data_IF_261401832992
#
_entry.id   IF_261401832992
#
_cell.length_a   1.000
_cell.length_b   1.000
_cell.length_c   1.000
_cell.angle_alpha   90.00
_cell.angle_beta   90.00
_cell.angle_gamma   90.00
#
_symmetry.space_group_name_H-M   'P 1'
#
loop_
_entity.id
_entity.type
_entity.pdbx_description
1 polymer ?
#
# COMPACT_ATOMS: atom_id res chain seq x y z
N UNK A 1 -8.33 -0.06 36.53
CA UNK A 1 -6.69 -0.63 36.31
C UNK A 1 -7.41 -0.20 34.68
N UNK A 2 -6.45 0.86 33.92
CA UNK A 2 -7.12 1.13 32.59
C UNK A 2 -6.41 0.10 31.88
N UNK A 3 -6.91 -1.28 31.70
CA UNK A 3 -6.50 -2.00 30.71
C UNK A 3 -5.90 -1.63 29.60
N UNK A 4 -4.89 -1.45 29.32
CA UNK A 4 -4.06 -1.16 27.87
C UNK A 4 -4.30 -2.39 26.95
N UNK A 5 -5.64 -1.82 26.21
CA UNK A 5 -5.96 -2.40 24.96
C UNK A 5 -5.21 -1.59 24.10
N UNK A 6 -4.07 -2.33 23.37
CA UNK A 6 -3.28 -1.90 21.87
C UNK A 6 -4.54 -1.95 21.14
N UNK A 7 -5.22 -0.88 20.82
CA UNK A 7 -6.14 -0.65 19.96
C UNK A 7 -5.10 0.46 19.24
N UNK A 8 -4.60 -0.27 17.96
CA UNK A 8 -3.94 0.45 17.42
C UNK A 8 -3.23 -0.35 16.16
N UNK A 9 -3.35 0.28 14.62
CA UNK A 9 -3.07 -0.35 13.68
C UNK A 9 -1.10 -0.04 13.83
N UNK A 10 -0.02 -0.69 13.49
CA UNK A 10 0.78 -0.70 13.32
C UNK A 10 1.32 -0.82 11.87
N UNK A 11 2.31 0.06 11.25
CA UNK A 11 2.19 -0.30 9.91
C UNK A 11 3.76 -0.23 10.11
N UNK A 12 4.67 -0.99 9.24
CA UNK A 12 6.24 -0.67 8.62
C UNK A 12 6.55 -1.02 7.64
N UNK A 13 7.15 -0.31 6.96
CA UNK A 13 7.95 -0.27 5.86
C UNK A 13 9.14 0.04 5.62
N UNK A 14 10.31 -1.40 5.07
CA UNK A 14 11.93 -1.60 5.16
C UNK A 14 12.06 -0.60 3.72
N UNK A 15 11.60 0.22 3.44
CA UNK A 15 12.49 1.43 2.39
C UNK A 15 13.01 2.25 2.86
N UNK A 16 13.94 2.98 2.12
CA UNK A 16 15.16 4.06 2.49
C UNK A 16 14.81 4.83 3.89
N UNK A 17 12.96 5.16 4.12
CA UNK A 17 12.43 6.22 5.28
C UNK A 17 11.93 7.75 4.26
N UNK A 18 11.72 8.71 5.47
CA UNK A 18 11.53 9.85 4.85
C UNK A 18 12.29 10.91 4.70
N UNK A 19 12.75 11.79 3.98
CA UNK A 19 13.62 13.01 3.18
C UNK A 19 12.76 14.30 3.82
N UNK A 20 13.30 15.32 3.74
CA UNK A 20 12.83 16.53 4.29
C UNK A 20 11.51 16.84 3.43
N UNK A 21 11.80 16.51 1.85
CA UNK A 21 10.56 16.92 1.16
C UNK A 21 9.50 15.66 1.70
N UNK A 22 9.72 14.41 1.55
CA UNK A 22 8.59 13.40 2.25
C UNK A 22 7.80 14.10 3.66
N UNK A 23 8.11 14.45 4.40
CA UNK A 23 7.79 15.25 5.62
C UNK A 23 7.13 16.60 4.88
N UNK A 24 7.54 17.19 4.11
CA UNK A 24 6.81 18.41 3.57
C UNK A 24 5.21 18.03 2.66
N UNK A 25 5.82 17.54 1.90
CA UNK A 25 4.65 16.67 1.72
C UNK A 25 3.61 15.99 1.90
N UNK A 26 3.94 15.86 3.24
CA UNK A 26 2.57 14.99 3.65
C UNK A 26 2.08 15.60 4.41
N UNK A 27 2.50 17.00 4.90
CA UNK A 27 2.12 18.07 5.85
C UNK A 27 0.84 19.18 5.00
N UNK A 28 0.97 19.05 3.69
CA UNK A 28 0.48 19.72 2.02
C UNK A 28 -1.35 19.34 2.17
N UNK A 29 -2.03 19.87 1.88
CA UNK A 29 -3.53 19.98 1.74
C UNK A 29 -3.18 20.40 -0.25
N UNK A 30 -3.84 19.33 -0.35
CA UNK A 30 -4.41 19.35 -2.07
C UNK A 30 -3.56 19.92 -2.77
N UNK A 31 -2.65 20.07 -2.89
CA UNK A 31 -1.05 20.60 -3.40
C UNK A 31 -0.10 19.59 -3.37
N UNK A 32 -0.22 18.56 -4.54
CA UNK A 32 0.51 17.78 -5.21
C UNK A 32 2.46 17.37 -4.90
N UNK A 33 2.97 16.64 -4.18
CA UNK A 33 4.03 16.47 -3.77
C UNK A 33 5.00 16.37 -5.17
N UNK A 34 4.33 16.13 -5.98
CA UNK A 34 4.99 15.62 -7.75
C UNK A 34 5.23 17.13 -8.02
N UNK A 35 5.82 18.13 -7.87
CA UNK A 35 6.72 19.23 -8.26
C UNK A 35 7.72 18.81 -8.16
N UNK A 36 8.22 18.32 -9.96
CA UNK A 36 9.49 19.20 -10.84
C UNK A 36 10.80 18.41 -10.36
N UNK A 37 10.91 17.58 -9.59
CA UNK A 37 12.04 16.76 -9.57
C UNK A 37 12.05 15.66 -10.40
N UNK A 38 13.31 15.20 -11.47
CA UNK A 38 13.47 14.15 -12.68
C UNK A 38 12.92 12.79 -11.71
N UNK A 39 12.56 12.45 -10.69
CA UNK A 39 11.60 11.31 -10.57
C UNK A 39 10.36 10.55 -10.36
N UNK A 40 9.89 11.33 -11.54
CA UNK A 40 8.99 10.43 -12.05
C UNK A 40 8.24 9.39 -12.98
N UNK A 41 9.38 8.51 -13.02
CA UNK A 41 9.39 7.18 -13.11
C UNK A 41 9.22 6.58 -11.88
N UNK A 42 7.34 5.99 -11.92
CA UNK A 42 7.21 4.66 -11.29
C UNK A 42 6.04 5.03 -9.82
N UNK A 43 5.98 6.34 -9.04
CA UNK A 43 5.26 6.75 -8.10
C UNK A 43 3.90 6.07 -8.28
N UNK A 44 3.02 5.41 -7.98
CA UNK A 44 1.21 5.09 -7.96
C UNK A 44 0.85 6.22 -6.73
N UNK A 45 -0.26 7.07 -7.18
CA UNK A 45 -0.52 7.96 -6.34
C UNK A 45 -0.43 9.97 -7.09
N UNK A 46 -1.37 9.77 -8.27
CA UNK A 46 -1.17 11.45 -8.40
C UNK A 46 -1.31 12.51 -7.59
N UNK A 47 -2.57 12.43 -6.23
CA UNK A 47 -3.31 13.32 -6.20
C UNK A 47 -2.88 13.91 -4.68
N UNK A 48 -1.92 13.34 -3.84
CA UNK A 48 -1.42 13.61 -2.50
C UNK A 48 -2.15 13.50 -1.30
N UNK A 49 -3.63 12.52 -1.80
CA UNK A 49 -4.66 12.48 -0.74
C UNK A 49 -4.16 11.09 0.17
N UNK A 50 -3.39 10.50 -0.96
CA UNK A 50 -3.59 8.90 -0.01
C UNK A 50 -3.03 9.02 1.63
N UNK A 51 -2.08 9.27 2.22
CA UNK A 51 -1.67 9.54 3.49
C UNK A 51 -3.08 10.08 4.24
N UNK A 52 -3.70 10.95 4.35
CA UNK A 52 -5.17 11.33 4.85
C UNK A 52 -6.03 10.37 5.08
N UNK A 53 -6.02 9.71 4.07
CA UNK A 53 -7.41 8.23 4.75
C UNK A 53 -7.18 7.69 5.48
N UNK A 54 -6.12 7.89 6.36
CA UNK A 54 -5.89 6.71 7.64
C UNK A 54 -6.53 7.53 8.71
N UNK A 55 -7.01 9.16 8.37
CA UNK A 55 -7.64 9.88 9.38
C UNK A 55 -9.32 9.31 9.13
N UNK A 56 -9.80 8.31 8.58
CA UNK A 56 -11.14 7.49 8.61
C UNK A 56 -11.50 7.00 9.60
N UNK A 57 -10.08 6.57 9.51
CA UNK A 57 -10.33 5.20 10.97
C UNK A 57 -9.48 5.76 12.13
N UNK A 58 -8.26 6.30 12.24
CA UNK A 58 -7.36 6.88 13.07
C UNK A 58 -7.50 8.32 13.68
N UNK A 59 -7.97 9.03 15.05
CA UNK A 59 -7.59 9.74 15.93
C UNK A 59 -6.58 10.55 16.03
N UNK A 60 -5.28 9.62 16.06
CA UNK A 60 -3.95 10.14 16.19
C UNK A 60 -2.88 9.17 15.01
N UNK A 61 -2.17 9.50 14.82
CA UNK A 61 -0.86 9.09 13.71
C UNK A 61 0.29 9.40 14.12
N UNK A 62 1.36 8.40 14.78
CA UNK A 62 2.57 8.51 14.90
C UNK A 62 3.34 7.95 13.87
N UNK A 63 4.50 8.94 13.01
CA UNK A 63 5.67 8.38 11.99
C UNK A 63 6.96 8.45 12.67
N UNK A 64 7.14 7.51 12.43
CA UNK A 64 8.80 7.51 13.04
C UNK A 64 9.51 7.25 11.51
N UNK A 65 10.72 7.65 11.05
CA UNK A 65 11.27 7.20 10.13
C UNK A 65 12.48 8.31 10.21
N UNK A 66 13.93 7.12 10.08
CA UNK A 66 15.40 7.76 10.17
C UNK A 66 15.16 9.03 10.92
N UNK A 67 15.51 10.01 11.26
CA UNK A 67 15.44 11.60 12.15
C UNK A 67 14.16 12.01 12.34
N UNK A 68 13.46 11.62 11.75
CA UNK A 68 11.66 12.29 11.89
C UNK A 68 11.18 11.34 12.86
N UNK A 69 10.46 12.06 13.74
CA UNK A 69 9.53 11.39 14.33
C UNK A 69 8.62 12.41 15.31
N UNK A 70 7.45 12.27 14.73
CA UNK A 70 6.37 13.26 14.98
C UNK A 70 4.67 12.33 14.99
N UNK A 71 3.94 13.23 15.43
CA UNK A 71 2.11 12.56 15.10
C UNK A 71 1.15 14.13 14.48
N UNK A 72 0.27 13.20 14.03
CA UNK A 72 -0.72 14.10 13.54
C UNK A 72 -1.74 13.80 14.36
N UNK A 73 -2.75 14.95 14.58
CA UNK A 73 -3.96 14.52 15.11
C UNK A 73 -5.14 15.43 14.85
N UNK A 74 -6.24 14.12 14.40
CA UNK A 74 -7.29 14.35 13.92
C UNK A 74 -8.11 15.72 14.41
N UNK A 75 -8.06 15.98 15.73
CA UNK A 75 -9.48 16.47 16.82
C UNK A 75 -8.91 17.78 17.15
N UNK A 76 -7.29 18.21 16.45
CA UNK A 76 -6.84 19.64 16.34
C UNK A 76 -6.84 20.58 14.86
N UNK A 77 -7.15 21.55 15.70
CA UNK A 77 -7.06 23.07 14.01
C UNK A 77 -5.85 22.02 13.08
N UNK A 78 -6.43 22.08 11.97
CA UNK A 78 -5.48 21.92 10.98
C UNK A 78 -4.62 20.00 11.54
N UNK A 79 -5.26 19.47 12.27
CA UNK A 79 -4.35 18.38 12.76
C UNK A 79 -4.08 17.24 12.02
N UNK A 80 -4.77 17.39 11.15
CA UNK A 80 -4.23 16.24 9.60
C UNK A 80 -3.44 16.83 9.10
N UNK A 81 -2.69 17.75 9.40
CA UNK A 81 -1.48 18.44 8.04
C UNK A 81 -0.32 19.56 8.92
N UNK A 82 -0.75 19.75 10.36
CA UNK A 82 0.56 20.08 11.15
C UNK A 82 0.80 18.77 11.67
N UNK A 83 2.20 18.61 11.44
CA UNK A 83 2.91 17.84 12.74
C UNK A 83 3.06 18.45 13.91
N UNK A 84 3.33 17.50 14.95
CA UNK A 84 3.95 17.72 16.65
C UNK A 84 4.86 16.88 16.40
N UNK A 85 5.97 17.45 16.88
CA UNK A 85 7.35 16.48 16.91
C UNK A 85 7.42 16.25 18.38
N UNK A 86 7.32 14.51 18.41
CA UNK A 86 7.17 13.87 19.82
C UNK A 86 7.54 12.40 19.12
N UNK A 87 8.64 12.16 20.31
CA UNK A 87 9.35 10.80 19.67
C UNK A 87 8.48 9.55 20.02
N UNK A 88 8.22 8.26 19.34
CA UNK A 88 7.40 7.18 19.36
C UNK A 88 8.01 6.63 20.31
N UNK A 89 7.73 6.28 21.67
CA UNK A 89 8.39 5.57 22.30
C UNK A 89 8.42 4.56 21.75
N UNK A 90 9.80 3.74 21.99
CA UNK A 90 10.28 2.55 21.43
C UNK A 90 9.30 1.40 22.00
N UNK A 91 8.95 1.15 23.07
CA UNK A 91 7.82 -0.18 23.73
C UNK A 91 6.65 -0.11 22.61
N UNK A 92 6.22 0.94 22.23
CA UNK A 92 5.46 1.17 20.98
C UNK A 92 5.27 1.02 19.57
N UNK A 93 6.68 0.68 19.24
CA UNK A 93 6.93 0.21 18.42
C UNK A 93 7.11 -1.92 17.84
N UNK A 94 6.70 -1.59 16.69
CA UNK A 94 6.83 -3.12 16.74
C UNK A 94 8.28 -4.63 16.95
N UNK A 95 8.37 -4.85 18.05
CA UNK A 95 9.89 -5.21 18.50
C UNK A 95 10.63 -6.56 17.22
N UNK A 96 9.19 -6.88 16.25
CA UNK A 96 9.63 -7.09 15.11
C UNK A 96 10.45 -6.36 13.68
N UNK A 97 10.17 -4.78 14.52
CA UNK A 97 10.65 -3.92 13.08
C UNK A 97 11.84 -4.09 12.67
N UNK A 98 12.61 -4.45 11.35
CA UNK A 98 14.05 -4.55 10.62
C UNK A 98 14.11 -2.76 11.14
N UNK A 99 15.54 -2.70 11.25
CA UNK A 99 16.20 -2.00 11.88
C UNK A 99 16.29 -0.89 10.21
N UNK A 100 15.76 0.48 10.77
CA UNK A 100 15.49 1.91 9.63
C UNK A 100 14.02 1.41 8.63
N UNK A 101 13.86 2.33 7.91
CA UNK A 101 12.65 2.54 7.68
C UNK A 101 11.67 3.35 7.93
N UNK A 102 10.23 2.97 7.86
CA UNK A 102 9.06 3.66 7.99
C UNK A 102 8.23 2.89 8.66
N UNK A 103 7.96 4.04 10.19
CA UNK A 103 7.27 2.91 11.07
C UNK A 103 6.08 3.71 11.22
N UNK A 104 4.99 3.65 11.25
CA UNK A 104 3.09 4.30 11.34
C UNK A 104 2.50 3.82 12.18
N UNK A 105 2.52 4.49 13.74
CA UNK A 105 0.73 3.75 14.62
C UNK A 105 0.07 4.61 14.35
N UNK A 106 -1.22 3.69 13.91
CA UNK A 106 -2.45 4.58 14.12
C UNK A 106 -3.16 4.50 15.49
N UNK A 107 -3.69 5.08 15.76
CA UNK A 107 -4.57 4.96 17.42
C UNK A 107 -5.83 4.61 16.68
N UNK A 108 -6.65 4.08 16.86
CA UNK A 108 -7.90 3.67 16.35
C UNK A 108 -8.94 4.52 16.86
N UNK A 109 -9.88 5.78 16.10
CA UNK A 109 -10.74 6.25 16.77
C UNK A 109 -11.56 5.91 17.71
N UNK A 110 -12.43 6.33 18.20
CA UNK A 110 -13.43 5.57 19.33
C UNK A 110 -14.67 5.04 17.93
N UNK A 111 -15.16 6.19 17.01
CA UNK A 111 -16.00 5.89 16.58
C UNK A 111 -15.65 4.77 14.96
N UNK A 112 -14.58 4.59 15.10
CA UNK A 112 -14.09 3.42 13.92
C UNK A 112 -14.88 2.03 13.92
N UNK A 113 -15.38 1.35 12.86
CA UNK A 113 -15.82 -0.36 13.24
C UNK A 113 -14.81 -1.30 12.67
N UNK A 114 -14.36 -1.56 14.36
CA UNK A 114 -13.08 -2.94 14.40
C UNK A 114 -13.36 -3.71 13.69
N UNK A 115 -14.61 -4.53 13.05
CA UNK A 115 -15.32 -5.35 12.76
C UNK A 115 -15.07 -5.39 11.21
N UNK A 116 -15.22 -4.60 10.96
CA UNK A 116 -15.59 -4.07 9.37
C UNK A 116 -14.26 -3.78 8.84
N UNK A 117 -12.79 -3.11 9.83
CA UNK A 117 -11.37 -2.89 9.53
C UNK A 117 -10.54 -4.54 9.36
N UNK A 118 -11.11 -5.15 10.44
CA UNK A 118 -10.38 -6.73 10.40
C UNK A 118 -10.99 -6.81 9.41
N UNK A 119 -12.11 -7.26 9.11
CA UNK A 119 -12.71 -8.25 7.58
C UNK A 119 -12.32 -7.32 6.40
N UNK A 120 -12.00 -6.03 5.99
CA UNK A 120 -11.23 -5.28 4.99
C UNK A 120 -10.03 -5.47 4.91
N UNK A 121 -8.77 -5.24 5.85
CA UNK A 121 -7.71 -5.90 6.16
C UNK A 121 -7.52 -7.45 6.21
N UNK A 122 -8.64 -8.37 5.93
CA UNK A 122 -8.00 -10.11 5.88
C UNK A 122 -8.75 -10.48 5.12
N UNK A 123 -9.04 -9.51 3.98
CA UNK A 123 -10.26 -10.20 2.58
C UNK A 123 -9.20 -9.08 1.70
N UNK A 124 -8.73 -8.62 1.88
CA UNK A 124 -8.24 -7.47 0.44
C UNK A 124 -7.76 -9.16 -0.50
N UNK A 125 -7.58 -8.34 -1.75
CA UNK A 125 -7.28 -9.27 -2.98
C UNK A 125 -5.78 -9.66 -3.02
N UNK A 126 -5.54 -10.82 -3.05
CA UNK A 126 -3.66 -10.70 -3.36
C UNK A 126 -3.37 -10.45 -4.30
N UNK A 127 -4.14 -10.14 -5.35
CA UNK A 127 -3.73 -9.63 -6.75
C UNK A 127 -3.23 -8.52 -6.99
N UNK A 128 -3.33 -7.48 -5.88
CA UNK A 128 -2.92 -6.63 -6.08
C UNK A 128 -1.36 -6.33 -6.00
N UNK A 129 -0.62 -7.56 -5.38
CA UNK A 129 1.02 -7.35 -5.32
C UNK A 129 1.24 -7.28 -6.88
N UNK A 130 0.69 -8.04 -7.78
CA UNK A 130 1.01 -8.21 -8.90
C UNK A 130 1.74 -6.67 -10.00
N UNK A 131 0.61 -5.51 -9.33
CA UNK A 131 0.47 -4.18 -9.79
C UNK A 131 1.55 -3.26 -9.41
N UNK A 132 2.31 -3.38 -8.19
CA UNK A 132 3.02 -3.11 -7.50
C UNK A 132 4.46 -3.44 -8.00
N UNK A 133 5.36 -2.32 -7.92
CA UNK A 133 6.86 -2.57 -8.40
C UNK A 133 7.98 -2.91 -7.24
N UNK A 134 8.11 -2.03 -6.16
CA UNK A 134 8.90 -2.37 -5.45
C UNK A 134 8.47 -3.53 -4.19
N UNK A 135 7.15 -3.32 -4.17
CA UNK A 135 6.56 -4.57 -2.91
C UNK A 135 6.49 -5.98 -3.19
N UNK A 136 7.21 -6.78 -2.94
CA UNK A 136 6.83 -7.69 -2.49
C UNK A 136 6.43 -9.25 -1.72
N UNK A 137 6.17 -8.48 -0.86
CA UNK A 137 5.87 -8.80 0.51
C UNK A 137 4.74 -8.41 1.19
N UNK A 138 3.66 -8.86 1.92
CA UNK A 138 2.80 -8.31 2.59
C UNK A 138 2.54 -9.08 4.07
N UNK A 139 2.81 -8.69 5.41
CA UNK A 139 2.37 -9.40 6.36
C UNK A 139 1.67 -9.12 7.24
N UNK A 140 0.68 -9.46 7.72
CA UNK A 140 -0.59 -8.95 8.25
C UNK A 140 -0.40 -10.04 9.33
N UNK A 141 -0.23 -9.55 10.46
CA UNK A 141 -0.32 -9.74 12.07
C UNK A 141 -1.48 -9.24 12.45
N UNK A 142 -2.34 -9.83 13.14
CA UNK A 142 -3.73 -9.53 14.00
C UNK A 142 -3.82 -10.47 15.34
N UNK A 143 -3.78 -9.15 16.15
CA UNK A 143 -4.07 -10.18 17.73
C UNK A 143 -5.55 -9.37 18.16
N UNK A 144 -6.10 -10.62 18.58
CA UNK A 144 -7.59 -9.36 19.23
C UNK A 144 -7.96 -10.84 20.19
N UNK A 145 -9.23 -11.00 20.77
CA UNK A 145 -10.07 -11.74 20.94
C UNK A 145 -10.34 -12.72 20.81
N UNK A 146 -10.33 -12.75 19.22
CA UNK A 146 -9.98 -14.32 18.72
C UNK A 146 -8.95 -14.74 18.32
N UNK A 147 -7.92 -14.00 19.28
CA UNK A 147 -6.61 -14.89 19.07
C UNK A 147 -5.71 -14.28 18.57
N UNK A 148 -4.28 -14.98 18.26
CA UNK A 148 -3.50 -14.38 16.96
C UNK A 148 -3.71 -14.96 15.67
N UNK A 149 -3.34 -13.93 14.60
CA UNK A 149 -3.62 -15.14 13.36
C UNK A 149 -2.26 -14.04 12.60
N UNK A 150 -1.64 -14.79 11.82
CA UNK A 150 -0.41 -14.53 10.77
C UNK A 150 -0.92 -15.17 9.29
N UNK A 151 -1.13 -13.86 8.67
CA UNK A 151 -1.13 -13.93 6.88
C UNK A 151 0.18 -13.67 6.19
N UNK A 152 0.72 -14.59 5.86
CA UNK A 152 1.86 -13.26 4.77
C UNK A 152 1.57 -14.14 3.04
N UNK A 153 1.22 -13.12 2.38
CA UNK A 153 1.36 -12.55 1.20
C UNK A 153 2.76 -12.58 0.51
N UNK A 154 3.24 -12.98 -0.45
CA UNK A 154 4.29 -13.06 -1.20
C UNK A 154 4.29 -13.24 -2.97
N UNK A 155 4.84 -11.91 -3.50
CA UNK A 155 5.53 -11.88 -5.15
C UNK A 155 6.80 -12.81 -5.43
N UNK A 156 6.66 -13.42 -6.03
CA UNK A 156 7.69 -14.20 -6.91
C UNK A 156 7.77 -13.79 -7.97
N UNK A 157 8.68 -13.31 -8.99
CA UNK A 157 8.94 -12.98 -10.27
C UNK A 157 9.83 -13.70 -11.09
N UNK A 158 9.45 -14.57 -11.85
CA UNK A 158 10.08 -15.43 -13.05
C UNK A 158 10.23 -14.38 -13.91
N UNK A 159 11.17 -15.20 -14.83
CA UNK A 159 11.57 -13.98 -16.32
C UNK A 159 10.26 -13.68 -17.43
N UNK A 160 9.28 -14.84 -16.94
CA UNK A 160 8.14 -14.85 -17.22
C UNK A 160 6.93 -15.28 -17.17
N UNK A 161 7.00 -14.97 -15.73
CA UNK A 161 5.80 -15.61 -14.88
C UNK A 161 5.65 -14.82 -13.51
N UNK A 162 4.74 -14.58 -12.87
CA UNK A 162 4.72 -14.10 -11.40
C UNK A 162 3.75 -14.56 -10.75
N UNK A 163 4.17 -15.25 -9.42
CA UNK A 163 3.72 -16.10 -8.89
C UNK A 163 3.25 -15.46 -7.22
N UNK A 164 1.96 -15.73 -6.72
CA UNK A 164 1.39 -15.05 -5.83
C UNK A 164 1.63 -15.87 -4.78
N UNK A 165 2.48 -16.20 -3.65
CA UNK A 165 2.26 -17.32 -2.65
C UNK A 165 1.65 -16.62 -1.22
N UNK A 166 0.33 -17.48 -0.26
CA UNK A 166 -0.04 -17.05 0.65
C UNK A 166 0.83 -18.53 1.30
N UNK A 167 1.21 -17.71 3.07
CA UNK A 167 1.76 -18.76 3.76
C UNK A 167 2.73 -20.02 3.38
N UNK A 168 3.53 -18.99 2.41
CA UNK A 168 4.47 -20.42 1.04
C UNK A 168 3.77 -21.39 0.33
N UNK A 169 2.87 -20.81 0.37
CA UNK A 169 1.58 -21.93 -0.79
C UNK A 169 1.28 -21.16 -2.20
N UNK A 170 1.49 -21.61 -3.26
CA UNK A 170 1.12 -20.90 -4.15
C UNK A 170 -0.21 -20.84 -4.10
N UNK A 171 -0.91 -19.55 -4.39
CA UNK A 171 -2.36 -19.37 -4.77
C UNK A 171 -2.64 -18.88 -5.88
N UNK A 172 -1.39 -18.31 -6.44
CA UNK A 172 -2.17 -17.77 -8.29
C UNK A 172 -0.53 -18.23 -8.41
N UNK A 173 -0.60 -18.05 -9.86
CA UNK A 173 0.19 -18.31 -10.99
C UNK A 173 0.30 -17.65 -12.63
N UNK A 174 0.89 -16.38 -12.79
CA UNK A 174 0.52 -15.95 -14.17
C UNK A 174 1.71 -16.19 -15.46
N UNK A 175 1.48 -16.15 -16.21
CA UNK A 175 2.80 -15.76 -17.04
C UNK A 175 2.15 -14.28 -17.57
N UNK A 176 3.44 -13.65 -17.33
CA UNK A 176 3.73 -12.46 -18.04
C UNK A 176 4.32 -12.19 -19.43
N UNK A 177 3.81 -11.13 -20.21
CA UNK A 177 4.28 -10.59 -21.45
C UNK A 177 4.17 -9.16 -20.92
N UNK A 178 5.62 -8.49 -21.00
CA UNK A 178 6.14 -7.40 -21.04
C UNK A 178 6.39 -6.63 -22.39
N UNK A 179 5.66 -5.57 -22.19
CA UNK A 179 5.77 -4.67 -23.79
C UNK A 179 6.28 -2.81 -23.42
N UNK A 180 7.24 -2.63 -23.73
CA UNK A 180 7.66 -0.78 -23.71
C UNK A 180 7.23 -0.45 -24.05
N UNK A 181 6.68 0.65 -24.32
CA UNK A 181 5.38 1.85 -25.22
C UNK A 181 6.80 2.56 -25.43
N UNK A 182 7.69 2.97 -26.51
CA UNK A 182 8.52 4.27 -26.61
C UNK A 182 7.54 4.96 -27.04
N UNK A 183 7.89 6.77 -26.89
CA UNK A 183 7.69 7.81 -27.10
C UNK A 183 6.30 8.10 -27.12
N UNK A 184 5.88 8.14 -25.70
CA UNK A 184 5.10 8.69 -24.91
C UNK A 184 4.51 9.69 -25.49
N UNK A 185 3.37 10.30 -25.89
CA UNK A 185 2.87 11.64 -25.85
C UNK A 185 2.87 12.75 -24.84
N UNK A 186 3.61 13.70 -25.26
CA UNK A 186 3.48 14.97 -24.20
C UNK A 186 2.55 14.94 -23.08
N UNK A 187 2.70 15.10 -22.04
CA UNK A 187 1.63 15.18 -20.94
C UNK A 187 1.98 15.94 -20.36
N UNK A 188 1.30 17.48 -19.68
CA UNK A 188 2.54 18.48 -18.98
C UNK A 188 1.92 18.26 -17.74
N UNK A 189 1.09 16.83 -17.03
CA UNK A 189 1.27 16.23 -15.43
C UNK A 189 2.48 15.11 -15.29
N UNK A 190 3.36 14.79 -16.53
CA UNK A 190 3.68 13.57 -16.85
C UNK A 190 5.38 14.29 -16.94
N UNK A 191 5.49 15.33 -16.88
CA UNK A 191 7.39 15.73 -17.95
C UNK A 191 8.21 14.73 -17.59
N UNK A 192 8.98 14.51 -18.39
CA UNK A 192 9.74 13.75 -18.18
C UNK A 192 9.84 11.76 -18.60
N UNK A 193 8.38 12.10 -18.63
CA UNK A 193 7.79 10.50 -18.58
C UNK A 193 7.31 10.06 -20.44
N UNK A 194 8.69 9.83 -20.99
CA UNK A 194 8.65 9.32 -22.64
C UNK A 194 8.49 7.91 -23.22
N UNK A 195 8.59 7.10 -22.05
CA UNK A 195 8.38 5.71 -22.08
C UNK A 195 7.43 5.04 -21.40
N UNK A 196 6.42 4.11 -21.65
CA UNK A 196 5.46 3.19 -20.52
C UNK A 196 5.76 1.72 -20.78
N UNK A 197 5.24 1.11 -19.96
CA UNK A 197 5.59 -0.74 -19.81
C UNK A 197 3.99 -0.98 -19.81
N UNK A 198 3.70 -2.07 -20.83
CA UNK A 198 2.36 -3.00 -20.62
C UNK A 198 2.83 -4.05 -20.09
N UNK A 199 1.79 -4.93 -19.37
CA UNK A 199 2.15 -5.86 -18.35
C UNK A 199 0.64 -6.38 -18.44
N UNK A 200 1.08 -7.29 -19.58
CA UNK A 200 -0.09 -8.75 -19.88
C UNK A 200 -0.09 -9.71 -19.11
N UNK A 201 -0.89 -10.42 -17.85
CA UNK A 201 -0.67 -11.55 -17.69
C UNK A 201 -1.73 -12.51 -17.28
N UNK A 202 -1.86 -13.47 -17.68
CA UNK A 202 -2.90 -14.22 -17.65
C UNK A 202 -2.60 -15.70 -16.82
N UNK A 203 -3.36 -16.01 -16.14
CA UNK A 203 -3.66 -17.06 -15.34
C UNK A 203 -3.31 -18.17 -16.29
N UNK A 204 -2.56 -19.17 -15.37
CA UNK A 204 -1.79 -20.40 -15.77
C UNK A 204 -3.06 -21.35 -14.99
N UNK A 205 -3.57 -22.26 -16.00
CA UNK A 205 -4.53 -23.35 -15.19
C UNK A 205 -4.47 -24.40 -15.95
N UNK A 206 -4.24 -25.52 -15.13
CA UNK A 206 -4.02 -27.22 -15.79
C UNK A 206 -5.32 -27.69 -16.11
N UNK A 207 -6.54 -27.05 -16.56
CA UNK A 207 -7.60 -26.97 -17.04
C UNK A 207 -7.88 -26.57 -18.11
N UNK A 208 -8.29 -26.44 -18.76
CA UNK A 208 -8.60 -25.66 -20.22
C UNK A 208 -10.29 -25.48 -19.41
N UNK A 209 -10.36 -24.24 -19.17
CA UNK A 209 -11.81 -23.13 -18.82
C UNK A 209 -12.12 -22.91 -19.79
N UNK A 210 -13.42 -22.33 -19.85
CA UNK A 210 -14.07 -21.10 -20.88
C UNK A 210 -13.15 -19.92 -20.63
N UNK A 211 -13.00 -19.25 -21.19
CA UNK A 211 -12.61 -17.94 -21.21
C UNK A 211 -13.63 -16.74 -20.19
N UNK A 212 -13.15 -16.33 -19.03
CA UNK A 212 -14.00 -15.86 -18.08
C UNK A 212 -13.55 -14.26 -18.03
N UNK A 213 -14.27 -13.25 -17.55
CA UNK A 213 -13.84 -11.94 -17.30
C UNK A 213 -12.94 -11.73 -16.21
N UNK A 214 -11.87 -11.11 -16.67
CA UNK A 214 -10.36 -11.13 -15.96
C UNK A 214 -10.60 -9.79 -15.18
N UNK A 215 -10.36 -9.37 -13.99
CA UNK A 215 -10.03 -7.99 -13.77
C UNK A 215 -8.97 -7.31 -14.45
N UNK A 216 -9.25 -6.26 -14.75
CA UNK A 216 -7.97 -5.14 -15.82
C UNK A 216 -7.89 -4.22 -14.53
N UNK A 217 -6.72 -3.77 -14.58
CA UNK A 217 -6.11 -3.28 -13.74
C UNK A 217 -5.09 -2.10 -14.56
N UNK A 218 -4.72 -0.24 -13.46
CA UNK A 218 -3.64 0.32 -14.20
C UNK A 218 -3.70 0.62 -13.07
N UNK A 219 -2.78 0.01 -12.30
CA UNK A 219 -1.89 0.12 -10.67
C UNK A 219 -3.31 -0.14 -10.04
N UNK A 220 -4.05 0.42 -10.33
CA UNK A 220 -5.54 -0.39 -9.36
C UNK A 220 -6.68 -0.95 -10.03
N UNK A 221 -7.40 -1.90 -9.31
CA UNK A 221 -8.50 -2.36 -10.31
C UNK A 221 -9.37 -1.19 -10.92
N UNK A 222 -9.46 -0.90 -12.45
CA UNK A 222 -10.41 -0.80 -12.95
C UNK A 222 -11.35 -1.13 -13.29
N UNK A 223 -11.92 -2.44 -13.76
CA UNK A 223 -13.46 -3.12 -14.32
C UNK A 223 -13.15 -4.65 -14.53
N UNK A 224 -13.49 -5.63 -14.65
CA UNK A 224 -13.75 -6.65 -14.80
C UNK A 224 -13.99 -6.61 -16.53
N UNK A 225 -13.52 -7.06 -17.32
CA UNK A 225 -13.26 -7.62 -18.76
C UNK A 225 -13.49 -9.11 -18.86
N UNK A 226 -14.10 -9.05 -20.38
CA UNK A 226 -13.94 -10.51 -20.62
C UNK A 226 -14.78 -10.48 -22.01
N UNK A 227 -14.10 -11.94 -22.80
CA UNK A 227 -14.98 -12.30 -23.92
C UNK A 227 -16.41 -12.68 -23.74
N UNK A 228 -17.27 -12.41 -23.94
CA UNK A 228 -18.63 -12.73 -23.91
C UNK A 228 -18.74 -13.72 -24.81
N UNK A 229 -18.71 -15.06 -24.73
CA UNK A 229 -18.92 -16.03 -25.50
C UNK A 229 -20.41 -15.98 -25.63
N UNK A 230 -20.70 -15.54 -26.61
CA UNK A 230 -22.37 -15.99 -26.64
C UNK A 230 -22.54 -17.62 -27.26
N UNK A 231 -22.73 -18.35 -26.68
CA UNK A 231 -23.42 -19.57 -26.56
C UNK A 231 -24.70 -19.82 -27.05
#
# INVERSE_FOLDING_TARGET
MPTTINDSLITHCNETGFTKRNVEAICRIGKTSKVKSSAGRGYIGEKGIGFKSVFKVASTVWISSCEYSFKFEKERPLGMITPIWEQLPEDQLSKDAPEGGTSMRLQLSHDCDRRRLREEMTSFDPNILIFLRTLEQITLTVTDSNGYSKRVLRRVREPNAIKILENDKEIFHYATFTHSVPIMPYEPKREGITQSEILLAFPVQDTPSLPTAHQVYAFLPIRSYGFNVRT
#
